data_IF_498147315850
#
_entry.id   IF_498147315850
#
_cell.length_a   1.000
_cell.length_b   1.000
_cell.length_c   1.000
_cell.angle_alpha   90.00
_cell.angle_beta   90.00
_cell.angle_gamma   90.00
#
_symmetry.space_group_name_H-M   'P 1'
#
loop_
_entity.id
_entity.type
_entity.pdbx_description
1 polymer ?
#
# COMPACT_ATOMS: atom_id res chain seq x y z
N UNK A 1 17.78 33.56 13.45
CA UNK A 1 18.39 32.99 12.22
C UNK A 1 18.89 31.90 11.76
N UNK A 2 18.98 30.84 11.04
CA UNK A 2 19.14 29.47 11.13
C UNK A 2 20.86 29.83 10.39
N UNK A 3 21.86 29.20 10.97
CA UNK A 3 23.41 29.03 10.73
C UNK A 3 23.13 28.60 8.98
N UNK A 4 23.47 29.23 8.29
CA UNK A 4 23.42 28.63 6.80
C UNK A 4 24.37 27.28 6.56
N UNK A 5 24.68 26.56 6.18
CA UNK A 5 25.28 25.92 5.81
C UNK A 5 27.35 25.88 5.30
N UNK A 6 28.19 25.54 5.64
CA UNK A 6 29.30 26.36 4.85
C UNK A 6 29.29 25.93 3.41
N UNK A 7 30.01 26.23 2.72
CA UNK A 7 30.28 25.71 1.07
C UNK A 7 31.24 24.38 1.37
N UNK A 8 31.77 24.16 2.37
CA UNK A 8 32.38 22.98 2.38
C UNK A 8 30.63 21.55 2.39
N UNK A 9 30.33 21.49 3.30
CA UNK A 9 29.08 21.05 3.37
C UNK A 9 28.00 21.02 2.80
N UNK A 10 28.38 22.10 1.95
CA UNK A 10 27.15 22.04 0.71
C UNK A 10 27.19 21.13 -0.81
N UNK A 11 28.84 21.33 -0.70
CA UNK A 11 29.26 20.27 -2.05
C UNK A 11 29.35 18.83 -1.54
N UNK A 12 29.06 18.61 -0.45
CA UNK A 12 29.48 17.04 0.04
C UNK A 12 27.70 16.53 0.36
N UNK A 13 27.00 17.72 0.62
CA UNK A 13 25.43 16.98 0.66
C UNK A 13 24.61 17.33 -0.61
N UNK A 14 24.57 16.91 -1.66
CA UNK A 14 23.90 17.63 -2.85
C UNK A 14 22.40 16.96 -3.07
N UNK A 15 21.77 15.98 -2.19
CA UNK A 15 20.80 15.55 -2.47
C UNK A 15 20.05 16.48 -0.76
N UNK A 16 20.53 16.81 0.07
CA UNK A 16 20.14 17.91 1.36
C UNK A 16 19.48 18.97 0.75
N UNK A 17 20.94 19.66 0.01
CA UNK A 17 20.24 20.64 -1.24
C UNK A 17 19.65 20.80 -2.24
N UNK A 18 18.96 19.89 -2.57
CA UNK A 18 17.82 19.70 -3.11
C UNK A 18 16.50 19.92 -2.26
N UNK A 19 16.11 18.86 -1.17
CA UNK A 19 15.27 19.35 -0.10
C UNK A 19 15.37 20.60 0.56
N UNK A 20 16.45 21.03 0.48
CA UNK A 20 16.60 22.49 1.19
C UNK A 20 15.66 23.71 0.48
N UNK A 21 15.99 23.44 -0.99
CA UNK A 21 15.39 24.40 -1.82
C UNK A 21 13.90 23.92 -2.10
N UNK A 22 13.22 22.74 -2.17
CA UNK A 22 12.07 22.16 -2.18
C UNK A 22 11.42 22.89 -1.06
N UNK A 23 11.79 22.51 0.44
CA UNK A 23 11.18 23.30 1.23
C UNK A 23 11.21 24.85 1.35
N UNK A 24 11.67 25.24 0.57
CA UNK A 24 11.93 27.19 0.69
C UNK A 24 12.68 27.16 2.23
N UNK A 25 12.90 26.16 2.98
CA UNK A 25 13.91 26.38 4.56
C UNK A 25 15.02 26.47 4.39
N UNK A 26 15.71 27.47 5.43
CA UNK A 26 17.51 27.41 5.70
C UNK A 26 17.18 26.63 6.89
N UNK A 27 16.12 26.34 7.33
CA UNK A 27 16.18 25.57 8.71
C UNK A 27 15.99 24.41 8.30
N UNK A 28 16.84 23.40 8.70
CA UNK A 28 16.91 21.78 8.61
C UNK A 28 15.58 21.28 9.31
N UNK A 29 14.91 21.72 9.59
CA UNK A 29 13.67 21.74 10.78
C UNK A 29 12.55 21.43 9.45
N UNK A 30 12.66 22.50 9.05
CA UNK A 30 11.78 22.59 7.47
C UNK A 30 12.03 21.23 6.40
N UNK A 31 12.99 21.08 6.23
CA UNK A 31 13.44 20.61 5.12
C UNK A 31 13.00 18.83 5.15
N UNK A 32 13.21 18.59 6.79
CA UNK A 32 12.91 17.37 7.46
C UNK A 32 10.99 17.22 7.46
N UNK A 33 10.55 18.62 7.72
CA UNK A 33 9.26 18.46 8.15
C UNK A 33 8.49 17.73 6.75
N UNK A 34 9.00 18.63 5.48
CA UNK A 34 8.85 18.67 4.12
C UNK A 34 8.70 17.30 3.97
N UNK A 35 10.03 16.27 3.83
CA UNK A 35 10.25 15.33 3.49
C UNK A 35 8.82 14.33 4.20
N UNK A 36 9.11 14.42 5.49
CA UNK A 36 8.08 13.14 6.20
C UNK A 36 6.89 13.42 5.92
N UNK A 37 6.56 14.67 5.30
CA UNK A 37 4.66 14.83 4.86
C UNK A 37 4.91 14.89 4.26
N UNK A 38 5.76 14.45 2.66
CA UNK A 38 5.66 13.82 1.67
C UNK A 38 5.72 12.34 1.81
N UNK A 39 6.57 11.43 2.69
CA UNK A 39 6.62 10.37 2.57
C UNK A 39 5.26 9.63 3.68
N UNK A 40 4.36 10.84 4.50
CA UNK A 40 3.09 10.16 5.36
C UNK A 40 2.16 10.35 4.00
N UNK A 41 2.23 11.46 2.97
CA UNK A 41 0.85 11.64 2.06
C UNK A 41 1.27 10.15 1.16
N UNK A 42 2.09 10.10 0.65
CA UNK A 42 3.20 8.59 -0.28
C UNK A 42 2.43 6.94 0.46
N UNK A 43 2.73 6.96 1.80
CA UNK A 43 2.19 5.73 2.57
C UNK A 43 0.45 5.80 2.74
N UNK A 44 -0.08 6.94 2.76
CA UNK A 44 -1.58 7.40 2.69
C UNK A 44 -2.02 7.05 1.79
N UNK A 45 -1.92 7.45 0.79
CA UNK A 45 -2.20 6.94 -0.82
C UNK A 45 -2.03 5.66 -1.28
N UNK A 46 -0.70 5.16 -0.91
CA UNK A 46 -0.71 3.57 -1.25
C UNK A 46 -1.57 2.49 -0.56
N UNK A 47 -2.15 3.13 0.66
CA UNK A 47 -2.81 2.34 1.78
C UNK A 47 -4.87 2.57 0.91
N UNK A 48 -4.91 3.34 0.40
CA UNK A 48 -6.30 3.41 -0.65
C UNK A 48 -6.33 3.19 -1.12
N UNK A 49 -5.65 2.88 -2.32
CA UNK A 49 -4.90 1.92 -3.39
C UNK A 49 -5.08 0.56 -3.27
N UNK A 50 -4.46 -0.01 -2.19
CA UNK A 50 -4.69 -1.27 -1.20
C UNK A 50 -5.61 -1.83 -1.33
N UNK A 51 -6.34 -1.09 -0.34
CA UNK A 51 -7.76 -1.05 -0.15
C UNK A 51 -9.17 -1.18 -0.87
N UNK A 52 -8.76 -0.22 -2.00
CA UNK A 52 -9.59 -0.68 -3.53
C UNK A 52 -9.12 -1.77 -4.05
N UNK A 53 -8.09 -2.57 -3.91
CA UNK A 53 -7.91 -3.60 -4.57
C UNK A 53 -8.17 -4.58 -3.88
N UNK A 54 -8.67 -4.72 -2.40
CA UNK A 54 -8.79 -5.75 -1.45
C UNK A 54 -10.69 -5.33 -1.60
N UNK A 55 -11.11 -4.70 -2.11
CA UNK A 55 -12.54 -4.55 -2.08
C UNK A 55 -12.63 -5.51 -2.89
N UNK A 56 -12.17 -5.01 -4.02
CA UNK A 56 -12.43 -6.02 -5.59
C UNK A 56 -12.37 -6.82 -5.52
N UNK A 57 -11.19 -7.61 -4.76
CA UNK A 57 -10.99 -9.17 -4.16
C UNK A 57 -11.75 -10.30 -3.36
N UNK A 58 -12.19 -8.81 -2.90
CA UNK A 58 -13.33 -9.37 -1.93
C UNK A 58 -14.86 -9.85 -3.02
N UNK A 59 -15.25 -8.55 -3.59
CA UNK A 59 -15.99 -9.19 -4.42
C UNK A 59 -15.89 -10.19 -5.62
N UNK A 60 -15.15 -10.49 -5.73
CA UNK A 60 -14.64 -11.42 -6.76
C UNK A 60 -14.58 -12.89 -6.10
N UNK A 61 -14.20 -12.94 -4.98
CA UNK A 61 -14.72 -14.00 -4.25
C UNK A 61 -15.93 -14.53 -3.81
N UNK A 62 -16.63 -13.59 -3.24
CA UNK A 62 -17.67 -13.60 -2.87
C UNK A 62 -18.66 -14.08 -4.19
N UNK A 63 -18.28 -13.80 -5.68
CA UNK A 63 -19.00 -14.37 -6.75
C UNK A 63 -18.29 -15.26 -6.89
N UNK A 64 -17.47 -15.91 -6.93
CA UNK A 64 -16.75 -17.19 -7.46
C UNK A 64 -17.25 -18.15 -5.84
N UNK A 65 -17.35 -17.99 -5.12
CA UNK A 65 -18.00 -18.97 -4.19
C UNK A 65 -19.56 -19.14 -4.05
N UNK A 66 -20.32 -18.12 -4.75
CA UNK A 66 -22.20 -18.43 -4.97
C UNK A 66 -22.03 -19.22 -6.88
N UNK A 67 -20.97 -19.08 -7.55
CA UNK A 67 -20.58 -19.85 -8.54
C UNK A 67 -20.63 -21.53 -8.42
N UNK A 68 -19.82 -21.17 -7.58
CA UNK A 68 -19.22 -23.11 -6.93
C UNK A 68 -20.07 -23.43 -6.54
N UNK A 69 -20.98 -23.02 -5.49
CA UNK A 69 -22.33 -23.50 -4.84
C UNK A 69 -23.00 -24.23 -5.95
N UNK A 70 -23.34 -23.34 -6.99
CA UNK A 70 -24.25 -23.12 -7.72
C UNK A 70 -23.61 -24.45 -8.63
N UNK A 71 -22.50 -24.38 -8.77
CA UNK A 71 -21.79 -25.91 -9.57
C UNK A 71 -21.45 -26.94 -8.99
N UNK A 72 -21.83 -27.65 -7.33
CA UNK A 72 -21.98 -28.35 -6.78
C UNK A 72 -23.29 -28.83 -7.18
N UNK A 73 -24.31 -28.30 -6.95
CA UNK A 73 -25.45 -28.49 -7.61
C UNK A 73 -26.06 -28.88 -9.10
N UNK A 74 -25.35 -28.12 -9.99
CA UNK A 74 -25.68 -27.91 -11.55
C UNK A 74 -24.43 -28.76 -12.52
N UNK A 75 -23.32 -29.01 -12.34
CA UNK A 75 -22.11 -29.17 -12.95
C UNK A 75 -21.55 -30.38 -12.87
N UNK A 76 -22.56 -31.36 -11.94
CA UNK A 76 -22.85 -33.10 -12.31
C UNK A 76 -23.42 -33.04 -12.88
N UNK A 77 -24.39 -32.93 -13.79
CA UNK A 77 -25.11 -32.97 -14.84
C UNK A 77 -24.45 -32.94 -16.00
N UNK A 78 -23.18 -32.61 -16.58
CA UNK A 78 -22.60 -31.99 -17.91
C UNK A 78 -20.67 -32.81 -17.70
N UNK A 79 -20.68 -33.48 -18.87
CA UNK A 79 -19.69 -34.21 -19.18
C UNK A 79 -18.44 -33.15 -18.33
N UNK A 80 -18.62 -32.03 -18.98
CA UNK A 80 -17.16 -30.81 -18.58
C UNK A 80 -17.53 -30.73 -16.90
N UNK A 81 -18.69 -30.28 -16.69
CA UNK A 81 -19.08 -29.71 -15.16
C UNK A 81 -17.78 -30.11 -14.20
N UNK A 82 -17.90 -31.47 -13.92
CA UNK A 82 -16.73 -32.01 -13.12
C UNK A 82 -15.23 -31.21 -12.80
N UNK A 83 -14.59 -31.28 -13.87
CA UNK A 83 -13.04 -30.62 -13.95
C UNK A 83 -13.27 -28.79 -14.02
N UNK A 84 -14.64 -28.57 -14.65
CA UNK A 84 -14.59 -27.17 -14.33
C UNK A 84 -14.81 -26.29 -13.30
N UNK A 85 -15.76 -27.37 -12.52
CA UNK A 85 -15.83 -26.94 -11.02
C UNK A 85 -14.49 -27.14 -9.81
N UNK A 86 -14.01 -28.04 -10.39
CA UNK A 86 -12.83 -28.11 -9.15
C UNK A 86 -11.82 -27.52 -9.82
N UNK A 87 -11.74 -26.46 -11.40
CA UNK A 87 -10.56 -25.97 -11.37
C UNK A 87 -11.26 -24.27 -10.62
N UNK A 88 -12.57 -24.38 -10.71
CA UNK A 88 -13.10 -22.89 -10.03
C UNK A 88 -12.92 -23.02 -8.41
N UNK A 89 -12.61 -23.88 -7.38
CA UNK A 89 -12.44 -24.10 -6.63
C UNK A 89 -10.83 -24.10 -6.25
N UNK A 90 -9.96 -24.79 -7.09
CA UNK A 90 -8.43 -23.97 -7.10
C UNK A 90 -8.29 -22.71 -6.90
N UNK A 91 -9.13 -22.41 -8.10
CA UNK A 91 -8.74 -20.79 -8.48
C UNK A 91 -9.15 -19.91 -7.20
N UNK A 92 -10.64 -19.87 -6.77
CA UNK A 92 -10.85 -19.57 -5.64
C UNK A 92 -9.73 -19.89 -4.43
N UNK A 93 -9.30 -20.62 -3.77
CA UNK A 93 -8.74 -21.25 -2.59
C UNK A 93 -7.67 -20.33 -3.10
N UNK A 94 -6.60 -20.22 -4.54
CA UNK A 94 -5.88 -19.21 -4.65
C UNK A 94 -5.95 -17.42 -4.58
N UNK A 95 -7.34 -17.15 -5.21
CA UNK A 95 -7.77 -15.69 -5.16
C UNK A 95 -7.75 -15.52 -3.11
N UNK A 96 -8.32 -16.70 -2.32
CA UNK A 96 -8.25 -16.24 -1.09
C UNK A 96 -6.93 -16.34 -0.27
N UNK A 97 -5.98 -16.94 -0.80
CA UNK A 97 -4.45 -16.76 -0.16
C UNK A 97 -3.94 -15.34 -0.48
N UNK A 98 -4.41 -15.20 -1.93
CA UNK A 98 -4.02 -13.30 -2.36
C UNK A 98 -4.70 -12.50 -1.78
N UNK A 99 -5.59 -12.38 -1.07
CA UNK A 99 -6.80 -11.33 -0.08
C UNK A 99 -6.34 -11.47 1.05
N UNK A 100 -5.67 -13.04 1.92
CA UNK A 100 -4.71 -12.86 3.28
C UNK A 100 -3.30 -12.29 2.82
N UNK A 101 -2.85 -12.51 1.78
CA UNK A 101 -1.37 -11.53 1.79
C UNK A 101 -1.83 -10.18 2.04
N UNK A 102 -2.70 -9.73 0.85
CA UNK A 102 -3.20 -8.06 0.58
C UNK A 102 -3.42 -7.54 1.80
N UNK A 103 -4.45 -8.12 2.85
CA UNK A 103 -4.55 -7.95 3.97
C UNK A 103 -3.38 -7.17 4.89
N UNK A 104 -2.38 -8.62 4.89
CA UNK A 104 -1.12 -8.94 5.88
C UNK A 104 -0.26 -7.53 5.39
N UNK A 105 0.15 -7.17 3.87
CA UNK A 105 0.69 -6.05 3.19
C UNK A 105 -0.28 -5.00 3.97
N UNK A 106 -1.57 -4.65 3.43
CA UNK A 106 -2.31 -3.09 4.48
C UNK A 106 -1.93 -3.12 5.83
N UNK A 107 -1.55 -4.23 6.94
CA UNK A 107 -1.27 -3.94 8.52
C UNK A 107 0.10 -3.42 8.15
N UNK A 108 1.27 -3.86 7.24
CA UNK A 108 2.11 -3.50 7.35
C UNK A 108 2.63 -2.01 6.71
N UNK A 109 1.28 -1.57 5.92
CA UNK A 109 1.49 -0.26 5.26
C UNK A 109 0.96 0.68 6.64
N UNK A 110 -0.30 0.40 7.41
CA UNK A 110 -0.71 1.06 8.21
C UNK A 110 0.06 1.32 9.63
N UNK A 111 0.45 0.36 9.99
CA UNK A 111 1.70 0.51 10.81
C UNK A 111 3.22 1.55 10.59
N UNK A 112 3.71 1.59 9.18
CA UNK A 112 4.48 2.49 8.39
C UNK A 112 3.74 3.83 7.87
N UNK A 113 2.17 3.95 8.30
CA UNK A 113 1.64 5.21 8.16
C UNK A 113 1.87 6.39 9.76
N UNK A 114 1.59 4.78 10.94
CA UNK A 114 1.74 5.15 12.54
C UNK A 114 2.60 5.63 12.77
N UNK A 115 3.89 5.27 12.08
CA UNK A 115 5.29 5.82 12.47
C UNK A 115 5.29 6.96 11.88
N UNK A 116 5.13 7.27 10.22
CA UNK A 116 5.09 8.06 9.49
C UNK A 116 4.92 9.78 10.30
N UNK A 117 3.30 9.52 10.42
CA UNK A 117 2.61 10.36 11.22
C UNK A 117 3.12 10.76 12.98
N UNK A 118 4.34 9.65 13.35
CA UNK A 118 4.65 10.51 14.63
C UNK A 118 6.35 11.17 13.93
N UNK A 119 6.77 10.83 12.82
CA UNK A 119 8.05 11.59 12.34
C UNK A 119 7.46 13.13 12.37
N UNK A 120 6.06 13.48 11.11
CA UNK A 120 5.76 14.43 11.12
C UNK A 120 5.36 15.46 12.33
N UNK A 121 4.59 14.87 12.99
CA UNK A 121 4.17 15.64 14.32
C UNK A 121 5.49 15.93 15.30
N UNK A 122 6.95 15.42 15.23
CA UNK A 122 8.45 15.90 15.91
C UNK A 122 8.75 16.70 14.83
N UNK A 123 8.38 17.71 13.87
CA UNK A 123 8.53 18.58 13.35
C UNK A 123 8.05 19.43 12.75
N UNK A 124 6.56 19.58 13.46
CA UNK A 124 5.59 20.20 13.27
C UNK A 124 5.36 21.33 14.37
#
# INVERSE_FOLDING_TARGET
MATPPSEYAMSRTPHFQQLRMASGSDNLQGCFHLLFTQQYAEIDGLINELCEKRDDLVRKIERMEKLVEEGEGFCVFHDCGYMGLEFMKESLEIDKKVLAALTGLLDVACEGRREKGRHVSRFE
#
